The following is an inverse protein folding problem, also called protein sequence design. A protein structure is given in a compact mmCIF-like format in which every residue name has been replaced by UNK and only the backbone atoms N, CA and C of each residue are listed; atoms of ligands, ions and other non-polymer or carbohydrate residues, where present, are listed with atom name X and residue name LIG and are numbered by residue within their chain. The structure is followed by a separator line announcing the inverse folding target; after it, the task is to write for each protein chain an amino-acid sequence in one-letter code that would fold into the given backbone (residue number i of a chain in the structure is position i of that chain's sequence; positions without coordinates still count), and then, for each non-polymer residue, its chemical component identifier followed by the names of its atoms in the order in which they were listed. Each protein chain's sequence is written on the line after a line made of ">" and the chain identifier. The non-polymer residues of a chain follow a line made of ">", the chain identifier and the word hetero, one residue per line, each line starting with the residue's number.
data_IF_752401124112
#
_entry.id   IF_752401124112
#
_cell.length_a   1.000
_cell.length_b   1.000
_cell.length_c   1.000
_cell.angle_alpha   90.00
_cell.angle_beta   90.00
_cell.angle_gamma   90.00
#
_symmetry.space_group_name_H-M   'P 1'
#
loop_
_entity.id
_entity.type
_entity.pdbx_description
1 polymer ?
#
# COMPACT_ATOMS: atom_id res chain seq x y z
N UNK A 1 -6.72 7.44 -11.33
CA UNK A 1 -5.29 7.27 -10.06
C UNK A 1 -6.96 5.87 -9.34
N UNK A 2 -5.90 4.79 -8.95
CA UNK A 2 -6.65 3.93 -7.71
C UNK A 2 -5.73 4.08 -6.74
N UNK A 3 -5.98 3.57 -5.55
CA UNK A 3 -4.89 3.46 -4.12
C UNK A 3 -5.82 1.73 -3.52
N UNK A 4 -4.89 0.91 -2.96
CA UNK A 4 -5.20 0.32 -1.81
C UNK A 4 -4.48 0.28 -0.72
N UNK A 5 -4.73 0.06 0.37
CA UNK A 5 -3.86 0.01 1.52
C UNK A 5 -3.80 -1.20 1.97
N UNK A 6 -3.03 -2.30 2.47
CA UNK A 6 -2.85 -3.10 3.20
C UNK A 6 -2.58 -3.02 4.49
N UNK A 7 -3.41 -3.91 5.59
CA UNK A 7 -3.87 -3.68 6.91
C UNK A 7 -3.38 -5.41 7.38
N UNK A 8 -2.32 -5.17 8.30
CA UNK A 8 -2.02 -6.39 9.08
C UNK A 8 -3.21 -6.33 10.40
N UNK A 9 -3.74 -5.41 10.86
CA UNK A 9 -4.37 -5.74 11.93
C UNK A 9 -5.26 -6.31 12.37
N UNK A 10 -5.36 -7.26 13.27
CA UNK A 10 -6.66 -9.00 13.47
C UNK A 10 -8.31 -8.54 12.51
N UNK A 11 -8.27 -7.07 12.80
CA UNK A 11 -9.71 -7.16 12.10
C UNK A 11 -9.90 -6.92 10.59
N UNK A 12 -9.05 -6.72 10.56
CA UNK A 12 -8.76 -6.02 8.51
C UNK A 12 -8.91 -7.39 7.83
N UNK A 13 -8.46 -8.42 8.50
CA UNK A 13 -8.14 -9.52 7.37
C UNK A 13 -8.28 -9.63 5.58
N UNK A 14 -9.70 -9.18 5.87
CA UNK A 14 -9.88 -8.92 4.13
C UNK A 14 -8.68 -7.71 3.24
N UNK A 15 -7.98 -6.74 3.91
CA UNK A 15 -7.36 -5.97 3.60
C UNK A 15 -6.09 -6.39 3.26
N UNK A 16 -5.77 -7.42 3.76
CA UNK A 16 -4.22 -8.72 3.69
C UNK A 16 -4.36 -9.47 2.31
N UNK A 17 -5.35 -8.94 1.76
CA UNK A 17 -5.37 -10.14 0.59
C UNK A 17 -5.29 -9.72 -0.49
N UNK A 18 -4.35 -10.28 -1.52
CA UNK A 18 -4.14 -9.95 -3.12
C UNK A 18 -5.56 -9.62 -3.99
N UNK A 19 -6.62 -11.01 -4.03
CA UNK A 19 -7.56 -10.86 -4.42
C UNK A 19 -8.65 -9.19 -4.16
N UNK A 20 -8.49 -8.98 -2.93
CA UNK A 20 -8.83 -7.85 -2.39
C UNK A 20 -8.32 -6.17 -3.22
N UNK A 21 -7.28 -6.71 -2.87
CA UNK A 21 -6.04 -5.36 -4.08
C UNK A 21 -6.82 -5.28 -5.63
N UNK A 22 -6.71 -6.85 -6.66
CA UNK A 22 -7.61 -6.63 -7.40
C UNK A 22 -8.74 -6.30 -7.90
N UNK A 23 -9.58 -6.59 -6.60
CA UNK A 23 -10.95 -6.21 -6.82
C UNK A 23 -11.58 -4.73 -6.45
N UNK A 24 -10.58 -4.05 -5.71
CA UNK A 24 -10.69 -3.05 -5.10
C UNK A 24 -10.32 -1.71 -6.35
N UNK A 25 -8.92 -2.40 -6.97
CA UNK A 25 -8.50 -1.48 -8.56
C UNK A 25 -9.69 -1.71 -9.96
N UNK A 26 -10.11 -2.90 -9.83
CA UNK A 26 -11.48 -2.85 -10.51
C UNK A 26 -12.54 -1.92 -10.73
N UNK A 27 -12.75 -1.88 -9.18
CA UNK A 27 -14.11 -1.06 -8.97
C UNK A 27 -13.35 0.48 -9.57
N UNK A 28 -12.34 0.78 -8.77
CA UNK A 28 -11.62 1.87 -8.32
C UNK A 28 -11.63 2.45 -10.08
N UNK A 29 -10.91 1.58 -10.90
CA UNK A 29 -10.91 1.98 -12.76
C UNK A 29 -12.39 2.00 -13.31
N UNK A 30 -12.96 1.37 -13.02
CA UNK A 30 -14.48 1.06 -13.89
C UNK A 30 -15.15 1.97 -12.86
N UNK A 31 -15.11 2.92 -11.97
CA UNK A 31 -15.67 3.98 -11.20
C UNK A 31 -15.77 5.32 -12.35
N UNK A 32 -13.64 5.60 -12.39
CA UNK A 32 -13.34 6.02 -13.17
C UNK A 32 -13.83 6.49 -14.51
N UNK A 33 -13.96 5.45 -15.40
CA UNK A 33 -14.24 4.63 -16.66
C UNK A 33 -15.52 5.58 -16.82
N UNK A 34 -16.47 5.51 -16.31
CA UNK A 34 -18.05 6.59 -16.55
C UNK A 34 -18.98 5.14 -16.22
N UNK A 35 -18.32 3.59 -16.38
CA UNK A 35 -19.03 2.66 -16.76
C UNK A 35 -18.89 1.37 -16.48
N UNK A 36 -19.75 0.36 -17.01
CA UNK A 36 -19.27 -0.85 -16.56
C UNK A 36 -18.74 -1.30 -17.68
N UNK A 37 -17.09 -1.54 -17.74
CA UNK A 37 -16.24 -2.29 -19.10
C UNK A 37 -17.31 -3.81 -19.27
N UNK A 38 -17.90 -3.81 -20.98
CA UNK A 38 -18.31 -5.25 -21.39
C UNK A 38 -17.36 -6.54 -21.03
N UNK A 39 -16.15 -6.18 -20.85
CA UNK A 39 -15.05 -7.36 -20.22
C UNK A 39 -15.65 -7.68 -19.14
N UNK A 40 -16.05 -7.11 -17.95
CA UNK A 40 -16.26 -7.25 -16.48
C UNK A 40 -17.94 -7.87 -16.44
N UNK A 41 -18.99 -7.09 -17.48
CA UNK A 41 -20.04 -7.45 -17.57
C UNK A 41 -20.35 -8.92 -18.34
N UNK A 42 -19.34 -9.28 -19.10
CA UNK A 42 -18.94 -10.52 -19.52
C UNK A 42 -18.49 -11.31 -18.82
N UNK A 43 -17.96 -11.11 -18.04
CA UNK A 43 -17.03 -12.33 -16.83
C UNK A 43 -18.32 -12.56 -15.92
N UNK A 44 -18.76 -11.46 -15.31
CA UNK A 44 -19.81 -11.77 -14.49
C UNK A 44 -20.93 -12.63 -14.77
N UNK A 45 -21.63 -12.48 -16.71
CA UNK A 45 -22.67 -13.53 -16.80
C UNK A 45 -21.76 -14.81 -17.17
N UNK A 46 -20.42 -15.11 -17.59
CA UNK A 46 -20.07 -16.37 -17.67
C UNK A 46 -20.12 -17.34 -16.61
N UNK A 47 -19.93 -16.07 -15.20
CA UNK A 47 -19.72 -17.19 -14.02
C UNK A 47 -20.90 -17.33 -13.87
N UNK A 48 -22.03 -16.58 -13.94
CA UNK A 48 -23.81 -17.34 -13.59
C UNK A 48 -23.70 -16.67 -12.20
N UNK A 49 -24.83 -16.38 -11.72
CA UNK A 49 -25.18 -15.89 -10.27
C UNK A 49 -24.74 -16.50 -8.91
N UNK A 50 -23.83 -17.33 -8.90
CA UNK A 50 -23.52 -18.83 -8.30
C UNK A 50 -22.32 -18.63 -7.69
N UNK A 51 -20.85 -18.23 -9.35
CA UNK A 51 -19.76 -18.48 -8.90
C UNK A 51 -19.34 -17.24 -8.87
N UNK A 52 -17.91 -17.16 -8.08
CA UNK A 52 -17.07 -16.06 -8.41
C UNK A 52 -15.84 -16.30 -9.51
N UNK A 53 -15.64 -15.18 -10.20
CA UNK A 53 -14.85 -15.13 -11.33
C UNK A 53 -12.99 -15.54 -10.35
N UNK A 54 -12.42 -16.26 -10.82
CA UNK A 54 -11.03 -16.94 -10.71
C UNK A 54 -10.04 -15.40 -10.58
N UNK A 55 -9.25 -15.59 -9.17
CA UNK A 55 -8.30 -14.85 -9.63
C UNK A 55 -7.48 -13.80 -10.90
N UNK A 56 -7.27 -14.88 -11.50
CA UNK A 56 -5.93 -14.82 -12.85
C UNK A 56 -7.57 -14.27 -13.84
N UNK A 57 -9.04 -14.76 -13.99
CA UNK A 57 -9.85 -13.81 -14.57
C UNK A 57 -10.28 -12.27 -14.40
N UNK A 58 -10.12 -11.91 -13.20
CA UNK A 58 -9.99 -10.79 -12.37
C UNK A 58 -9.06 -9.73 -12.84
N UNK A 59 -7.58 -10.84 -12.79
CA UNK A 59 -6.25 -10.15 -13.24
C UNK A 59 -6.22 -9.86 -14.70
N UNK A 60 -7.27 -10.10 -15.65
CA UNK A 60 -6.89 -10.25 -16.74
C UNK A 60 -7.89 -9.17 -17.68
N UNK A 61 -8.95 -9.24 -16.35
CA UNK A 61 -10.38 -8.07 -17.01
C UNK A 61 -9.35 -6.73 -16.66
N UNK A 62 -8.84 -6.46 -15.32
CA UNK A 62 -7.90 -5.50 -14.67
C UNK A 62 -7.17 -5.39 -15.78
N UNK A 63 -6.42 -6.02 -16.44
CA UNK A 63 -5.10 -5.26 -17.44
C UNK A 63 -6.04 -4.97 -18.74
N UNK A 64 -7.15 -5.61 -19.05
CA UNK A 64 -8.22 -4.69 -20.14
C UNK A 64 -8.98 -3.12 -19.76
N UNK A 65 -9.16 -2.86 -18.87
CA UNK A 65 -9.63 -1.83 -17.92
C UNK A 65 -8.50 -0.98 -18.24
N UNK A 66 -7.11 -1.18 -17.54
CA UNK A 66 -6.18 -0.15 -17.41
C UNK A 66 -5.82 -0.21 -18.90
N UNK A 67 -6.06 -1.09 -20.02
CA UNK A 67 -5.60 -0.26 -21.24
C UNK A 67 -6.14 0.66 -21.88
N UNK A 68 -7.92 0.38 -21.23
CA UNK A 68 -8.19 1.79 -21.98
C UNK A 68 -8.29 3.40 -21.31
N UNK A 69 -7.36 3.56 -20.32
CA UNK A 69 -6.88 4.47 -19.79
C UNK A 69 -5.73 5.10 -20.49
N UNK A 70 -5.66 6.51 -21.21
CA UNK A 70 -4.12 6.98 -21.56
C UNK A 70 -3.07 6.99 -20.59
N UNK A 71 -3.48 7.03 -18.82
CA UNK A 71 -2.51 6.90 -18.25
C UNK A 71 -3.36 6.73 -17.13
N UNK A 72 -2.75 5.38 -16.18
CA UNK A 72 -3.17 4.71 -15.28
C UNK A 72 -2.29 4.91 -13.86
N UNK A 73 -2.89 5.41 -12.65
CA UNK A 73 -1.99 5.43 -11.84
C UNK A 73 -2.69 4.64 -10.95
N UNK A 74 -1.54 3.58 -10.25
CA UNK A 74 -1.47 2.58 -9.16
C UNK A 74 -1.11 2.83 -7.57
N UNK A 75 -1.15 3.45 -6.92
CA UNK A 75 -0.88 3.35 -5.40
C UNK A 75 -1.58 1.89 -4.59
N UNK A 76 -0.08 1.25 -3.73
CA UNK A 76 -0.16 -0.01 -3.13
C UNK A 76 0.62 0.80 -1.75
N UNK A 77 0.08 0.72 -0.95
CA UNK A 77 0.10 0.94 0.68
C UNK A 77 0.45 -0.10 1.27
N UNK A 78 1.81 -0.14 2.33
CA UNK A 78 1.89 -0.71 3.05
C UNK A 78 2.46 -2.69 2.53
N UNK A 79 2.65 -2.63 1.35
CA UNK A 79 2.65 -3.94 0.67
C UNK A 79 3.25 -5.19 1.37
N UNK A 80 4.12 -4.33 2.74
CA UNK A 80 5.10 -5.64 3.36
C UNK A 80 3.79 -6.24 4.89
N UNK A 81 2.79 -6.13 4.44
CA UNK A 81 1.37 -6.06 5.64
C UNK A 81 0.27 -7.18 4.51
N UNK A 82 0.76 -7.49 3.27
CA UNK A 82 -0.02 -8.47 3.06
C UNK A 82 0.62 -9.77 2.84
N UNK A 83 -0.61 -10.60 3.40
CA UNK A 83 -0.45 -11.98 3.13
C UNK A 83 -0.25 -12.87 1.88
N UNK A 84 -0.67 -12.10 1.29
CA UNK A 84 -0.51 -13.18 -0.22
C UNK A 84 0.71 -12.09 -1.25
N UNK A 85 2.00 -11.83 -0.12
CA UNK A 85 2.88 -11.06 -0.84
C UNK A 85 3.49 -11.33 -2.00
N UNK A 86 3.77 -12.39 -1.87
CA UNK A 86 4.39 -13.29 -2.83
C UNK A 86 3.47 -13.45 -4.28
N UNK A 87 2.58 -13.25 -4.43
CA UNK A 87 1.21 -13.12 -5.60
C UNK A 87 1.35 -12.11 -5.60
N UNK A 88 0.83 -11.01 -4.95
CA UNK A 88 0.72 -9.24 -5.41
C UNK A 88 2.29 -9.23 -6.02
N UNK A 89 3.64 -9.22 -5.64
CA UNK A 89 5.10 -9.02 -6.01
C UNK A 89 5.20 -9.71 -7.46
N UNK A 90 4.43 -11.13 -7.93
CA UNK A 90 4.66 -12.03 -8.85
C UNK A 90 3.51 -10.94 -10.21
N UNK A 91 2.09 -10.98 -9.70
CA UNK A 91 1.48 -10.04 -10.59
C UNK A 91 2.04 -8.65 -10.53
N UNK A 92 2.46 -8.00 -9.99
CA UNK A 92 2.65 -6.23 -10.44
C UNK A 92 4.44 -6.80 -11.42
N UNK A 93 4.89 -8.02 -11.37
CA UNK A 93 6.51 -8.01 -11.60
C UNK A 93 5.73 -8.15 -12.83
N UNK A 94 4.41 -9.16 -13.43
CA UNK A 94 3.70 -9.23 -14.87
C UNK A 94 3.29 -8.22 -15.29
N UNK A 95 2.26 -7.52 -14.82
CA UNK A 95 1.79 -6.23 -15.07
C UNK A 95 3.26 -5.34 -15.65
N UNK A 96 4.56 -4.93 -14.75
CA UNK A 96 5.21 -4.14 -15.31
C UNK A 96 6.04 -4.57 -16.68
N UNK A 97 6.24 -6.24 -16.52
CA UNK A 97 6.86 -6.71 -17.91
C UNK A 97 5.71 -7.09 -18.81
N UNK A 98 5.06 -6.55 -19.02
CA UNK A 98 3.48 -6.68 -19.96
C UNK A 98 4.26 -5.70 -21.28
N UNK A 99 4.55 -6.24 -22.37
CA UNK A 99 5.01 -5.03 -23.28
C UNK A 99 4.33 -4.39 -24.28
N UNK A 100 3.14 -4.88 -23.98
CA UNK A 100 1.58 -4.61 -24.69
C UNK A 100 1.39 -3.47 -24.63
N UNK A 101 1.51 -2.99 -23.66
CA UNK A 101 1.52 -1.18 -23.18
C UNK A 101 2.71 -0.56 -23.72
N UNK A 102 2.46 0.54 -24.41
CA UNK A 102 2.86 1.92 -24.56
C UNK A 102 3.43 2.23 -22.99
N UNK A 103 5.16 1.34 -22.52
CA UNK A 103 5.32 1.58 -21.04
C UNK A 103 5.23 2.86 -20.72
N UNK A 104 5.00 3.86 -20.60
CA UNK A 104 4.80 4.93 -20.39
C UNK A 104 3.56 5.44 -19.87
N UNK A 105 2.92 4.25 -20.11
CA UNK A 105 0.88 4.45 -19.64
C UNK A 105 0.75 4.15 -17.99
N UNK A 106 0.81 3.29 -17.43
CA UNK A 106 1.63 2.65 -16.60
C UNK A 106 2.48 3.72 -15.37
N UNK A 107 2.02 3.89 -13.92
CA UNK A 107 2.69 4.42 -13.38
C UNK A 107 2.09 3.67 -11.59
N UNK A 108 2.81 2.86 -11.16
CA UNK A 108 2.62 2.36 -9.82
C UNK A 108 3.86 2.89 -8.83
N UNK A 109 3.17 3.17 -7.80
CA UNK A 109 3.55 3.38 -6.56
C UNK A 109 3.33 2.52 -5.27
N UNK A 110 4.87 1.99 -4.83
CA UNK A 110 4.73 1.13 -3.85
C UNK A 110 5.15 1.86 -2.54
N UNK A 111 4.35 1.87 -1.55
CA UNK A 111 5.37 1.80 -0.14
C UNK A 111 5.63 0.53 0.94
N UNK A 112 6.67 0.13 1.39
CA UNK A 112 6.33 -0.98 2.15
C UNK A 112 7.34 -0.84 3.27
N UNK A 113 8.39 -1.72 4.25
CA UNK A 113 9.00 -1.73 4.64
C UNK A 113 10.28 -2.29 3.89
N UNK A 114 11.67 -2.44 4.33
CA UNK A 114 12.78 -2.41 3.01
C UNK A 114 12.68 -3.85 3.39
N UNK A 115 11.65 -5.04 3.34
CA UNK A 115 11.62 -6.44 3.27
C UNK A 115 12.42 -7.34 1.96
N UNK A 116 13.36 -8.21 2.09
CA UNK A 116 14.21 -8.77 1.20
C UNK A 116 13.71 -8.89 -0.58
N UNK A 117 12.34 -9.41 -0.42
CA UNK A 117 11.65 -9.79 -1.17
C UNK A 117 11.01 -9.13 -1.56
N UNK A 118 10.44 -7.65 -1.58
CA UNK A 118 9.83 -6.61 -1.80
C UNK A 118 11.30 -5.98 -2.45
N UNK A 119 12.39 -6.09 -2.04
CA UNK A 119 13.54 -4.61 -2.90
C UNK A 119 14.25 -6.01 -3.87
N UNK A 120 14.29 -7.25 -3.87
CA UNK A 120 15.00 -8.04 -4.66
C UNK A 120 14.10 -7.45 -6.29
N UNK A 121 12.37 -7.80 -5.91
CA UNK A 121 11.55 -7.90 -6.85
C UNK A 121 11.73 -6.41 -7.49
N UNK A 122 11.70 -5.01 -6.69
CA UNK A 122 11.48 -3.50 -7.42
C UNK A 122 12.83 -3.38 -7.64
N UNK A 123 14.30 -4.15 -7.39
CA UNK A 123 15.75 -3.81 -8.05
C UNK A 123 15.60 -4.54 -9.46
N UNK A 124 14.72 -5.21 -10.22
CA UNK A 124 14.79 -5.77 -11.20
C UNK A 124 14.27 -4.90 -12.70
N UNK A 125 13.50 -3.70 -11.99
CA UNK A 125 12.56 -2.72 -13.01
C UNK A 125 13.06 -1.36 -12.91
N UNK A 126 14.87 -1.16 -12.21
CA UNK A 126 15.19 0.17 -12.00
C UNK A 126 14.11 1.50 -11.46
N UNK A 127 13.25 0.94 -10.67
CA UNK A 127 12.69 2.04 -9.57
C UNK A 127 13.00 2.57 -9.29
N UNK A 128 12.82 3.67 -9.21
CA UNK A 128 13.06 5.33 -7.95
C UNK A 128 12.62 4.54 -6.29
N UNK A 129 13.83 4.10 -5.92
CA UNK A 129 13.32 3.59 -4.56
C UNK A 129 13.79 5.25 -3.57
N UNK A 130 12.88 5.29 -2.62
CA UNK A 130 13.09 6.63 -1.71
C UNK A 130 12.83 5.56 -0.81
N UNK A 131 13.91 6.23 0.42
CA UNK A 131 14.27 6.01 1.87
C UNK A 131 13.71 6.63 2.30
N UNK A 132 12.83 6.55 3.25
CA UNK A 132 11.84 7.63 4.30
C UNK A 132 12.23 7.77 5.84
N UNK A 133 13.34 6.24 6.17
CA UNK A 133 13.68 6.11 7.27
C UNK A 133 14.98 6.45 7.92
N UNK A 134 15.99 6.60 7.01
CA UNK A 134 17.23 7.21 7.20
C UNK A 134 17.15 8.20 7.96
N UNK A 135 16.61 9.48 7.03
CA UNK A 135 17.11 11.02 7.11
C UNK A 135 16.80 11.25 8.40
N UNK A 136 15.10 11.08 9.08
CA UNK A 136 14.56 11.66 9.76
C UNK A 136 14.19 11.25 11.07
N UNK A 137 13.76 10.06 10.88
CA UNK A 137 12.88 9.05 12.24
C UNK A 137 13.15 9.35 13.36
N UNK A 138 14.39 9.73 13.88
CA UNK A 138 14.69 9.76 15.41
C UNK A 138 14.45 11.54 15.43
N UNK A 139 15.06 12.14 14.75
CA UNK A 139 14.90 13.70 15.15
C UNK A 139 13.25 13.90 14.80
N UNK A 140 12.64 13.72 13.80
CA UNK A 140 10.75 14.06 14.05
C UNK A 140 10.42 13.38 14.98
N UNK A 141 10.54 12.00 15.37
CA UNK A 141 10.02 11.39 16.58
C UNK A 141 10.43 12.57 17.54
N UNK A 142 11.22 13.00 17.80
CA UNK A 142 11.90 13.74 19.17
C UNK A 142 11.03 15.11 18.88
N UNK A 143 11.20 15.48 17.91
CA UNK A 143 10.38 16.81 18.00
C UNK A 143 8.88 17.11 17.95
N UNK A 144 8.05 16.03 17.33
CA UNK A 144 6.99 15.53 17.41
C UNK A 144 6.38 15.21 19.30
N UNK A 145 7.06 14.57 20.13
CA UNK A 145 7.16 14.10 21.18
C UNK A 145 7.48 15.50 22.10
N UNK A 146 8.33 16.29 21.42
CA UNK A 146 8.69 17.75 22.29
C UNK A 146 7.69 18.75 22.35
N UNK A 147 6.37 18.76 21.04
CA UNK A 147 5.86 19.28 20.97
C UNK A 147 4.45 19.01 21.57
N UNK A 148 4.01 17.57 21.68
CA UNK A 148 2.88 17.07 22.36
C UNK A 148 3.79 17.42 24.06
N UNK A 149 4.53 16.89 24.49
CA UNK A 149 5.01 17.18 26.13
C UNK A 149 4.60 18.65 26.44
N UNK A 150 5.14 19.99 25.47
CA UNK A 150 4.73 20.91 25.70
C UNK A 150 3.29 21.61 25.81
N UNK A 151 2.15 20.83 24.95
CA UNK A 151 0.78 20.90 24.98
C UNK A 151 0.31 20.44 26.05
N UNK A 152 0.82 19.08 26.55
CA UNK A 152 -0.04 18.15 27.58
C UNK A 152 0.51 17.86 28.59
N UNK A 153 1.67 18.75 29.08
CA UNK A 153 2.47 18.22 30.29
C UNK A 153 2.83 19.46 31.03
N UNK A 154 2.19 20.80 30.67
CA UNK A 154 2.75 21.98 31.67
C UNK A 154 2.01 22.21 33.08
N UNK A 155 1.58 21.11 33.21
CA UNK A 155 0.63 21.25 35.08
C UNK A 155 1.91 19.70 35.14
N UNK A 156 2.73 19.68 34.94
CA UNK A 156 3.38 18.64 35.69
C UNK A 156 4.75 19.03 36.00
N UNK A 157 5.60 18.47 37.27
CA UNK A 157 6.87 19.09 37.94
C UNK A 157 8.23 18.53 36.74
N UNK A 158 9.29 19.36 36.81
CA UNK A 158 10.23 19.61 35.57
C UNK A 158 10.80 18.23 35.66
N UNK A 159 10.78 17.37 36.78
CA UNK A 159 11.54 16.35 36.71
C UNK A 159 10.98 15.24 36.28
N UNK A 160 9.81 15.43 36.31
CA UNK A 160 8.64 14.02 36.22
C UNK A 160 8.89 14.17 34.40
N UNK A 161 8.61 15.62 33.95
CA UNK A 161 9.20 15.76 31.93
C UNK A 161 10.08 15.32 31.70
N UNK A 162 11.59 15.33 32.86
CA UNK A 162 12.65 14.70 32.07
C UNK A 162 12.43 13.45 32.48
N UNK A 163 11.81 12.60 32.94
CA UNK A 163 12.21 10.94 33.02
C UNK A 163 11.05 10.93 32.43
N UNK A 164 9.93 10.75 31.94
CA UNK A 164 9.20 10.73 30.51
C UNK A 164 9.90 11.11 29.22
N UNK A 165 10.51 12.33 28.92
CA UNK A 165 11.32 12.71 27.84
C UNK A 165 12.47 11.55 27.82
N UNK A 166 13.50 10.95 28.81
CA UNK A 166 13.98 10.43 28.67
C UNK A 166 13.94 8.73 28.32
N UNK A 167 12.79 8.36 29.11
CA UNK A 167 12.13 7.27 28.71
C UNK A 167 11.48 7.09 27.29
N UNK A 168 10.83 7.87 27.03
CA UNK A 168 10.21 8.09 25.70
C UNK A 168 11.20 8.14 24.14
N UNK A 169 11.90 8.95 24.49
CA UNK A 169 13.50 9.06 23.71
C UNK A 169 14.16 7.57 23.71
N UNK A 170 14.13 6.84 24.74
CA UNK A 170 14.66 5.39 24.36
C UNK A 170 14.13 4.04 23.56
N UNK A 171 12.35 4.49 24.07
CA UNK A 171 11.33 3.36 23.02
C UNK A 171 11.58 4.03 21.69
N UNK A 172 11.61 5.14 21.25
CA UNK A 172 11.46 5.85 20.06
C UNK A 172 12.61 5.08 18.87
N UNK A 173 14.15 4.35 19.90
CA UNK A 173 14.71 3.55 18.94
C UNK A 173 14.34 2.54 17.75
N UNK A 174 13.32 3.46 16.95
CA UNK A 174 12.79 2.34 16.01
C UNK A 174 11.22 2.09 15.28
N UNK A 175 10.35 3.10 16.18
CA UNK A 175 9.34 2.60 15.96
C UNK A 175 8.63 3.48 16.11
N UNK A 176 7.25 4.33 15.04
CA UNK A 176 6.33 5.24 15.69
C UNK A 176 5.09 4.86 16.35
N UNK A 177 4.60 3.83 16.49
CA UNK A 177 3.49 3.08 16.66
C UNK A 177 3.32 2.87 18.36
N UNK A 178 4.86 3.12 19.30
CA UNK A 178 4.55 3.14 20.59
C UNK A 178 3.87 4.53 21.44
N UNK A 179 3.56 5.12 20.68
CA UNK A 179 2.92 6.79 21.32
C UNK A 179 1.44 6.96 20.74
N UNK A 180 0.73 6.90 21.30
CA UNK A 180 -0.18 6.92 21.24
C UNK A 180 -1.46 6.01 22.63
N UNK A 181 -2.41 6.66 23.62
CA UNK A 181 -3.03 6.44 24.41
C UNK A 181 -3.93 5.44 24.08
#
# INVERSE_FOLDING_TARGET
>A
MAYFFFDARDSQAALQRHENLIRSLISQFTYQRGGIPTELADLYKLCGDHQQPSINQLQDVLRIILNGFSDAYIVIDALDECADREETLVWVNNLISDTHRAAENLHIMVTSRPERDIEKVFATFDARAIDVGEATANQDIIKFLECQMESKLKGYDENIRKEIKSSLKRKAEGSYVGVSP
#
